data_IF_196402588207
#
_entry.id   IF_196402588207
#
_cell.length_a   1.000
_cell.length_b   1.000
_cell.length_c   1.000
_cell.angle_alpha   90.00
_cell.angle_beta   90.00
_cell.angle_gamma   90.00
#
_symmetry.space_group_name_H-M   'P 1'
#
loop_
_entity.id
_entity.type
_entity.pdbx_description
1 polymer ?
#
# COMPACT_ATOMS: atom_id res chain seq x y z
N UNK A 1 31.96 -15.66 2.34
CA UNK A 1 31.79 -15.64 3.48
C UNK A 1 30.68 -14.15 3.38
N UNK A 2 29.86 -14.39 2.95
CA UNK A 2 28.86 -12.27 3.24
C UNK A 2 28.87 -12.17 4.18
N UNK A 3 29.31 -11.10 4.58
CA UNK A 3 29.35 -9.78 5.60
C UNK A 3 27.81 -9.47 5.69
N UNK A 4 27.07 -9.91 6.72
CA UNK A 4 26.01 -9.34 6.97
C UNK A 4 26.22 -7.91 7.62
N UNK A 5 25.74 -7.09 7.08
CA UNK A 5 25.82 -5.90 6.78
C UNK A 5 24.85 -5.58 7.68
N UNK A 6 24.93 -5.19 9.55
CA UNK A 6 23.74 -4.79 10.47
C UNK A 6 23.68 -3.21 9.80
N UNK A 7 22.73 -3.15 9.41
CA UNK A 7 22.21 -1.53 9.41
C UNK A 7 21.60 -1.36 10.23
N UNK A 8 21.92 0.11 10.86
CA UNK A 8 20.96 0.98 11.98
C UNK A 8 19.73 1.63 11.34
N UNK A 9 18.86 1.21 12.18
CA UNK A 9 17.41 1.80 11.56
C UNK A 9 16.99 2.89 12.32
N UNK A 10 16.73 4.44 12.07
CA UNK A 10 16.59 5.30 12.57
C UNK A 10 15.06 5.44 12.66
N UNK A 11 13.94 5.45 13.97
CA UNK A 11 12.88 5.67 13.70
C UNK A 11 12.35 6.81 13.99
N UNK A 12 11.52 7.91 12.98
CA UNK A 12 10.58 8.67 13.41
C UNK A 12 9.52 8.83 14.22
N UNK A 13 9.09 9.48 15.41
CA UNK A 13 7.97 9.70 16.29
C UNK A 13 7.00 10.65 15.56
N UNK A 14 5.77 10.58 15.07
CA UNK A 14 4.97 11.46 14.39
C UNK A 14 3.78 11.36 15.27
N UNK A 15 3.81 10.71 16.57
CA UNK A 15 2.15 11.10 17.57
C UNK A 15 2.80 11.10 18.66
N UNK A 16 2.26 12.12 19.54
CA UNK A 16 2.25 12.51 20.45
C UNK A 16 1.29 12.10 21.68
N UNK A 17 0.66 11.18 21.17
CA UNK A 17 -0.28 10.97 21.87
C UNK A 17 -1.26 9.73 22.40
N UNK A 18 0.03 8.48 22.17
CA UNK A 18 0.37 7.52 21.79
C UNK A 18 1.45 6.93 23.08
N UNK A 19 1.29 6.48 24.26
CA UNK A 19 2.37 6.01 25.42
C UNK A 19 2.20 4.46 24.97
N UNK A 20 3.14 4.08 24.17
CA UNK A 20 3.66 2.72 24.14
C UNK A 20 4.69 3.15 23.91
N UNK A 21 5.83 2.51 24.48
CA UNK A 21 7.20 2.45 23.98
C UNK A 21 7.48 1.59 23.30
N UNK A 22 8.50 1.75 22.18
CA UNK A 22 9.00 1.32 20.41
C UNK A 22 7.66 1.39 19.50
N UNK A 23 8.94 1.49 18.97
CA UNK A 23 8.02 2.31 17.42
C UNK A 23 7.64 3.36 16.80
N UNK A 24 8.29 4.35 16.79
CA UNK A 24 7.94 5.95 15.64
C UNK A 24 8.28 5.43 14.44
N UNK A 25 7.54 5.06 13.37
CA UNK A 25 7.64 4.49 12.08
C UNK A 25 6.83 5.79 11.49
N UNK A 26 7.59 7.07 10.47
CA UNK A 26 6.59 7.35 9.27
C UNK A 26 5.89 6.26 9.13
N UNK A 27 3.81 6.72 8.98
CA UNK A 27 3.49 5.80 8.34
C UNK A 27 3.10 5.98 6.90
N UNK A 28 3.39 5.40 5.73
CA UNK A 28 3.05 5.00 4.67
C UNK A 28 1.74 4.44 4.32
N UNK A 29 0.90 4.24 3.65
CA UNK A 29 -0.47 3.37 3.16
C UNK A 29 0.03 2.39 2.04
N UNK A 30 -0.39 1.09 1.83
CA UNK A 30 -0.29 0.29 1.01
C UNK A 30 -1.48 0.25 0.33
N UNK A 31 -1.83 0.90 -0.95
CA UNK A 31 -3.13 0.87 -1.54
C UNK A 31 -3.37 0.45 -2.76
N UNK A 32 -3.83 -0.84 -2.99
CA UNK A 32 -4.87 -1.33 -4.10
C UNK A 32 -5.63 -0.26 -4.89
N UNK A 33 -5.54 0.17 -6.07
CA UNK A 33 -6.10 1.17 -6.86
C UNK A 33 -6.63 0.27 -8.02
N UNK A 34 -7.77 0.48 -8.18
CA UNK A 34 -8.53 -0.30 -9.62
C UNK A 34 -9.42 0.71 -9.97
N UNK A 35 -9.54 0.98 -11.33
CA UNK A 35 -10.51 1.81 -12.10
C UNK A 35 -12.11 1.20 -11.53
N UNK A 36 -12.74 2.02 -10.71
CA UNK A 36 -14.31 1.75 -10.23
C UNK A 36 -15.00 1.60 -11.20
N UNK A 37 -15.45 1.00 -12.32
CA UNK A 37 -16.99 0.92 -12.22
C UNK A 37 -18.04 1.33 -11.31
N UNK A 38 -18.96 2.43 -11.70
CA UNK A 38 -19.59 3.15 -10.70
C UNK A 38 -20.68 1.90 -10.39
N UNK A 39 -20.25 0.87 -9.65
CA UNK A 39 -21.22 0.25 -8.92
C UNK A 39 -22.51 1.05 -8.19
N UNK A 40 -23.66 1.28 -8.91
CA UNK A 40 -24.82 2.05 -8.04
C UNK A 40 -25.28 1.59 -7.11
N UNK A 41 -25.30 2.82 -5.94
CA UNK A 41 -25.48 2.56 -4.42
C UNK A 41 -26.84 2.13 -3.90
N UNK A 42 -27.46 1.48 -4.48
CA UNK A 42 -28.63 0.91 -4.57
C UNK A 42 -28.21 -0.41 -3.22
N UNK A 43 -27.22 -0.75 -3.00
CA UNK A 43 -26.94 -2.00 -2.37
C UNK A 43 -26.97 -1.23 -0.83
N UNK A 44 -26.19 -0.26 -0.58
CA UNK A 44 -26.11 0.00 0.54
C UNK A 44 -27.31 0.35 1.82
N UNK A 45 -28.84 0.77 1.22
CA UNK A 45 -29.46 0.93 1.95
C UNK A 45 -29.99 -0.33 2.35
N UNK A 46 -30.10 -1.26 1.82
CA UNK A 46 -30.83 -3.13 2.14
C UNK A 46 -30.31 -3.31 3.07
N UNK A 47 -28.30 -3.15 3.39
CA UNK A 47 -27.76 -3.53 4.15
C UNK A 47 -28.21 -2.96 5.59
N UNK A 48 -28.26 -1.61 5.96
CA UNK A 48 -28.69 -0.83 6.85
C UNK A 48 -30.56 -1.20 7.39
N UNK A 49 -31.29 -1.42 6.68
CA UNK A 49 -32.10 -1.62 7.18
C UNK A 49 -32.56 -3.46 7.80
N UNK A 50 -31.65 -4.04 7.03
CA UNK A 50 -32.01 -5.20 7.93
C UNK A 50 -31.15 -5.32 9.36
N UNK A 51 -30.58 -4.23 9.91
CA UNK A 51 -29.67 -4.52 10.97
C UNK A 51 -31.00 -3.71 12.38
N UNK A 52 -31.66 -2.91 11.60
CA UNK A 52 -32.71 -2.57 12.53
C UNK A 52 -34.45 -3.10 12.89
N UNK A 53 -34.47 -3.99 12.02
CA UNK A 53 -35.42 -4.91 12.66
C UNK A 53 -35.79 -6.09 13.73
N UNK A 54 -36.32 -5.51 14.66
CA UNK A 54 -36.64 -5.94 16.14
C UNK A 54 -37.88 -6.72 15.99
N UNK A 55 -38.45 -6.71 14.60
CA UNK A 55 -40.08 -8.20 14.63
C UNK A 55 -39.65 -9.01 14.39
N UNK A 56 -40.06 -10.15 15.50
CA UNK A 56 -39.91 -11.98 15.22
C UNK A 56 -41.00 -12.25 14.07
N UNK A 57 -42.24 -11.27 13.68
CA UNK A 57 -42.67 -12.12 12.61
C UNK A 57 -42.30 -12.15 11.79
N UNK A 58 -41.62 -11.15 11.51
CA UNK A 58 -41.11 -10.96 9.91
C UNK A 58 -39.59 -12.15 9.66
N UNK A 59 -38.90 -12.68 10.88
CA UNK A 59 -38.02 -13.60 10.85
C UNK A 59 -39.07 -14.80 10.26
N UNK A 60 -39.79 -15.08 10.91
CA UNK A 60 -40.25 -16.32 10.60
C UNK A 60 -41.35 -16.01 9.05
N UNK A 61 -41.52 -15.00 8.66
CA UNK A 61 -42.25 -15.02 7.16
C UNK A 61 -40.28 -14.87 6.22
N UNK A 62 -39.57 -15.02 6.45
CA UNK A 62 -38.18 -14.52 5.82
C UNK A 62 -37.68 -15.96 5.74
N UNK A 63 -38.06 -16.89 7.02
CA UNK A 63 -37.46 -18.11 6.97
C UNK A 63 -38.09 -18.84 6.03
N UNK A 64 -39.59 -18.91 5.85
CA UNK A 64 -40.89 -19.75 4.92
C UNK A 64 -40.28 -19.40 3.46
N UNK A 65 -40.10 -18.06 3.49
CA UNK A 65 -39.34 -17.38 1.90
C UNK A 65 -38.28 -18.27 1.78
N UNK A 66 -37.32 -18.33 2.17
CA UNK A 66 -35.88 -19.22 1.89
C UNK A 66 -35.61 -20.62 2.05
N UNK A 67 -36.79 -20.63 2.84
CA UNK A 67 -37.38 -22.42 2.57
C UNK A 67 -37.80 -22.69 1.71
N UNK A 68 -38.82 -22.01 0.88
CA UNK A 68 -39.46 -22.03 -0.61
C UNK A 68 -38.46 -21.92 -1.75
N UNK A 69 -37.39 -20.85 -1.62
CA UNK A 69 -36.72 -20.70 -2.29
C UNK A 69 -35.23 -22.14 -2.65
N UNK A 70 -35.53 -22.49 -1.17
CA UNK A 70 -34.66 -23.68 -1.42
C UNK A 70 -35.41 -24.69 -1.80
N UNK A 71 -36.34 -25.14 -1.90
CA UNK A 71 -37.21 -26.28 -2.39
C UNK A 71 -36.96 -25.63 -3.53
N UNK A 72 -37.14 -24.87 -4.56
CA UNK A 72 -37.09 -24.92 -5.73
C UNK A 72 -35.86 -24.60 -6.71
N UNK A 73 -34.65 -24.38 -5.81
CA UNK A 73 -33.08 -24.60 -5.95
C UNK A 73 -32.94 -26.35 -6.49
N UNK A 74 -33.48 -27.41 -5.37
CA UNK A 74 -33.35 -28.59 -5.44
C UNK A 74 -34.08 -29.12 -7.07
N UNK A 75 -34.53 -28.95 -7.60
CA UNK A 75 -35.37 -29.15 -8.30
C UNK A 75 -34.63 -28.48 -9.91
N UNK A 76 -33.66 -27.61 -10.16
CA UNK A 76 -33.07 -26.96 -11.19
C UNK A 76 -31.90 -27.99 -11.04
N UNK A 77 -31.57 -28.68 -10.37
CA UNK A 77 -30.16 -29.12 -10.30
C UNK A 77 -29.63 -30.26 -11.23
N UNK A 78 -30.54 -30.62 -12.16
CA UNK A 78 -30.19 -31.89 -12.94
C UNK A 78 -30.01 -31.24 -14.26
N UNK A 79 -28.95 -31.00 -14.07
CA UNK A 79 -28.17 -30.18 -15.90
C UNK A 79 -27.50 -29.15 -15.36
N UNK A 80 -25.97 -29.76 -15.80
CA UNK A 80 -25.10 -28.72 -16.02
C UNK A 80 -24.37 -28.52 -14.67
N UNK A 81 -23.45 -29.79 -14.68
CA UNK A 81 -22.37 -30.17 -14.21
C UNK A 81 -21.12 -29.84 -14.76
N UNK A 82 -21.18 -28.64 -15.31
CA UNK A 82 -19.42 -27.87 -15.65
C UNK A 82 -19.47 -26.53 -15.28
N UNK A 83 -18.56 -26.96 -13.74
CA UNK A 83 -17.75 -25.83 -13.25
C UNK A 83 -17.13 -25.83 -14.59
N UNK A 84 -16.89 -24.63 -15.50
CA UNK A 84 -16.47 -23.83 -16.19
C UNK A 84 -15.10 -23.77 -15.34
N UNK A 85 -13.43 -23.84 -15.76
CA UNK A 85 -12.52 -23.61 -14.97
C UNK A 85 -12.01 -22.33 -15.28
N UNK A 86 -12.65 -21.27 -14.46
CA UNK A 86 -11.98 -19.80 -14.90
C UNK A 86 -10.71 -19.90 -14.79
N UNK A 87 -10.08 -19.17 -16.23
CA UNK A 87 -9.22 -19.58 -16.76
C UNK A 87 -8.95 -17.78 -16.69
N UNK A 88 -7.62 -17.03 -16.22
CA UNK A 88 -7.67 -15.87 -17.08
C UNK A 88 -5.98 -15.58 -16.42
N UNK A 89 -5.71 -13.82 -16.57
CA UNK A 89 -4.74 -13.06 -15.76
C UNK A 89 -4.87 -12.10 -15.19
N UNK A 90 -4.38 -11.98 -13.82
CA UNK A 90 -4.99 -10.62 -13.09
C UNK A 90 -3.57 -9.69 -12.93
N UNK A 91 -3.50 -8.76 -13.74
CA UNK A 91 -2.35 -7.58 -14.12
C UNK A 91 -1.96 -6.96 -12.71
N UNK A 92 -0.97 -6.64 -12.33
CA UNK A 92 -0.56 -5.43 -11.44
C UNK A 92 1.02 -5.28 -11.26
N UNK A 93 0.43 -3.73 -11.46
CA UNK A 93 2.10 -2.94 -11.94
C UNK A 93 2.27 -1.82 -10.88
N UNK A 94 3.26 -1.62 -10.09
CA UNK A 94 3.34 -0.41 -9.28
C UNK A 94 4.38 -0.55 -8.49
N UNK A 95 4.07 -0.01 -6.99
CA UNK A 95 4.88 -0.22 -6.06
C UNK A 95 6.47 -0.84 -5.51
N UNK A 96 7.29 -0.64 -5.85
CA UNK A 96 8.44 -1.54 -5.57
C UNK A 96 8.28 -2.22 -3.89
N UNK A 97 8.38 -1.16 -3.33
CA UNK A 97 8.08 -1.35 -1.53
C UNK A 97 7.07 -2.70 -1.29
N UNK A 98 6.32 -2.72 -2.42
CA UNK A 98 5.01 -3.95 -1.84
C UNK A 98 5.55 -5.55 -2.30
N UNK A 99 6.51 -5.25 -2.78
CA UNK A 99 7.01 -6.55 -3.57
C UNK A 99 6.65 -7.73 -2.92
N UNK A 100 7.37 -8.00 -2.06
CA UNK A 100 7.33 -8.73 -0.82
C UNK A 100 5.83 -9.62 -0.67
N UNK A 101 4.60 -8.26 0.10
CA UNK A 101 3.38 -8.75 0.47
C UNK A 101 2.73 -9.07 -0.93
N UNK A 102 2.80 -8.57 -2.04
CA UNK A 102 2.31 -8.57 -3.25
C UNK A 102 2.60 -10.23 -3.87
N UNK A 103 3.76 -10.37 -3.56
CA UNK A 103 4.73 -11.54 -3.90
C UNK A 103 3.62 -12.75 -3.47
N UNK A 104 3.56 -12.83 -2.25
CA UNK A 104 2.87 -13.71 -0.92
C UNK A 104 1.67 -13.55 -1.36
N UNK A 105 0.90 -12.41 -1.25
CA UNK A 105 -0.87 -12.51 -1.56
C UNK A 105 -0.89 -12.98 -3.32
N UNK A 106 -0.37 -13.18 -4.30
CA UNK A 106 -0.34 -13.79 -5.31
C UNK A 106 -0.22 -14.88 -5.40
N UNK A 107 0.68 -15.61 -4.69
CA UNK A 107 0.49 -16.88 -4.68
C UNK A 107 -0.29 -17.50 -4.47
N UNK A 108 -0.68 -16.97 -2.96
CA UNK A 108 -1.65 -17.29 -2.07
C UNK A 108 -3.43 -17.46 -3.32
N UNK A 109 -3.64 -16.20 -3.73
CA UNK A 109 -4.61 -16.26 -4.73
C UNK A 109 -4.52 -17.17 -6.05
N UNK A 110 -3.29 -17.74 -6.71
CA UNK A 110 -3.17 -18.59 -7.31
C UNK A 110 -3.71 -20.15 -6.94
N UNK A 111 -3.39 -20.01 -5.76
CA UNK A 111 -3.44 -21.45 -4.85
C UNK A 111 -4.69 -21.28 -4.71
N UNK A 112 -5.41 -20.23 -4.80
CA UNK A 112 -7.47 -20.60 -3.88
C UNK A 112 -7.98 -20.46 -5.36
N UNK A 113 -7.46 -20.05 -6.45
CA UNK A 113 -7.46 -19.87 -7.79
C UNK A 113 -7.34 -20.61 -9.09
N UNK A 114 -7.37 -21.97 -9.62
CA UNK A 114 -7.15 -22.34 -10.08
C UNK A 114 -7.39 -22.22 -11.61
N UNK A 115 -6.22 -22.15 -12.47
CA UNK A 115 -6.39 -21.45 -13.52
C UNK A 115 -6.58 -19.92 -13.95
N UNK A 116 -6.36 -19.75 -12.39
CA UNK A 116 -6.17 -18.00 -12.83
C UNK A 116 -4.61 -17.66 -12.49
N UNK A 117 -3.93 -16.86 -13.53
CA UNK A 117 -2.42 -16.33 -13.76
C UNK A 117 -2.49 -14.88 -12.48
N UNK A 118 -1.77 -14.75 -12.12
CA UNK A 118 -1.20 -13.72 -11.28
C UNK A 118 -0.19 -13.04 -11.46
N UNK A 119 0.19 -11.71 -12.01
CA UNK A 119 1.10 -10.84 -12.43
C UNK A 119 1.99 -9.77 -11.86
N UNK A 120 2.54 -9.68 -11.68
CA UNK A 120 3.43 -8.30 -11.07
C UNK A 120 4.31 -7.51 -11.11
N UNK A 121 4.48 -6.43 -12.02
CA UNK A 121 5.68 -5.72 -12.64
C UNK A 121 6.08 -4.24 -11.39
N UNK A 122 7.26 -4.62 -10.82
CA UNK A 122 7.62 -3.19 -9.78
C UNK A 122 8.04 -2.19 -10.63
N UNK A 123 7.13 -1.48 -10.93
CA UNK A 123 7.77 0.09 -11.84
C UNK A 123 7.51 1.54 -10.74
N UNK A 124 7.30 1.47 -9.84
CA UNK A 124 6.95 2.41 -9.01
C UNK A 124 5.47 2.86 -8.57
N UNK A 125 5.00 3.40 -7.91
CA UNK A 125 3.91 4.10 -7.51
C UNK A 125 3.19 4.88 -8.76
N UNK A 126 3.77 5.78 -9.00
CA UNK A 126 3.08 6.46 -9.90
C UNK A 126 3.01 6.01 -11.36
N UNK A 127 4.17 5.05 -11.85
CA UNK A 127 3.88 4.36 -13.48
C UNK A 127 2.92 3.15 -12.87
N UNK A 128 2.43 2.41 -11.75
CA UNK A 128 1.53 1.84 -11.64
C UNK A 128 0.21 2.67 -11.68
N UNK A 129 -0.39 3.63 -10.70
CA UNK A 129 -1.14 4.50 -11.27
C UNK A 129 -1.64 4.94 -12.36
N UNK A 130 -0.74 5.45 -13.28
CA UNK A 130 -0.65 5.27 -14.79
C UNK A 130 -1.50 4.05 -15.84
N UNK A 131 -0.31 3.18 -15.10
CA UNK A 131 -0.46 1.99 -15.81
C UNK A 131 -2.37 1.47 -15.88
N UNK A 132 -3.06 1.29 -14.39
CA UNK A 132 -4.57 1.50 -14.16
C UNK A 132 -5.17 2.18 -15.10
N UNK A 133 -4.87 3.54 -14.76
CA UNK A 133 -5.74 4.39 -15.34
C UNK A 133 -5.90 4.20 -16.91
N UNK A 134 -4.62 3.78 -17.91
CA UNK A 134 -4.60 3.35 -19.44
C UNK A 134 -5.25 2.10 -19.34
N UNK A 135 -5.65 1.28 -18.28
CA UNK A 135 -6.43 0.07 -18.43
C UNK A 135 -5.03 -0.52 -19.19
N UNK A 136 -3.64 -0.63 -18.82
CA UNK A 136 -2.53 -1.23 -18.91
C UNK A 136 -2.28 -3.06 -18.16
N UNK A 137 -3.09 -2.38 -16.84
CA UNK A 137 -3.44 -3.72 -15.71
C UNK A 137 -4.28 -3.38 -15.13
N UNK A 138 -4.80 -4.58 -14.62
CA UNK A 138 -5.92 -4.73 -13.86
C UNK A 138 -6.15 -3.59 -12.37
N UNK A 139 -4.95 -4.13 -11.91
CA UNK A 139 -4.67 -3.26 -10.52
C UNK A 139 -3.53 -2.53 -9.84
N UNK A 140 -3.23 -1.34 -9.96
CA UNK A 140 -2.41 -0.70 -9.74
C UNK A 140 -1.95 -0.54 -8.19
N UNK A 141 -0.84 -0.68 -7.98
CA UNK A 141 -0.18 -0.74 -6.71
C UNK A 141 0.11 0.65 -6.17
N UNK A 142 0.22 1.19 -4.98
CA UNK A 142 0.61 2.37 -4.43
C UNK A 142 1.30 2.48 -2.91
N UNK A 143 2.59 3.34 -2.73
CA UNK A 143 2.48 3.35 -1.78
C UNK A 143 2.46 4.47 -1.07
N UNK A 144 1.35 5.51 -1.74
CA UNK A 144 1.28 6.64 -1.25
C UNK A 144 -0.79 6.74 -1.30
N UNK A 145 -1.27 7.82 -0.59
CA UNK A 145 -2.78 8.16 -1.05
C UNK A 145 -2.71 8.38 -2.96
N UNK A 146 -4.24 8.08 -3.36
CA UNK A 146 -4.13 8.68 -4.44
C UNK A 146 -4.01 10.35 -4.10
N UNK A 147 -3.81 11.19 -5.25
CA UNK A 147 -4.49 12.63 -5.29
C UNK A 147 -5.41 12.93 -5.92
N UNK A 148 -5.82 14.31 -5.42
CA UNK A 148 -7.19 14.45 -5.95
C UNK A 148 -7.41 14.31 -8.10
N UNK A 149 -6.10 15.09 -8.83
CA UNK A 149 -6.88 14.60 -9.93
C UNK A 149 -6.47 13.42 -10.53
N UNK A 150 -6.54 12.32 -9.73
CA UNK A 150 -6.23 10.75 -9.89
C UNK A 150 -7.63 10.05 -10.00
N UNK A 151 -8.31 10.73 -8.53
CA UNK A 151 -9.38 10.36 -7.83
C UNK A 151 -10.53 10.69 -8.70
N UNK A 152 -10.41 12.42 -9.46
CA UNK A 152 -11.36 12.55 -10.93
C UNK A 152 -11.48 12.06 -11.52
N UNK A 153 -10.20 11.09 -11.69
CA UNK A 153 -9.81 10.19 -13.28
C UNK A 153 -10.92 8.60 -13.11
N UNK A 154 -11.41 8.61 -11.96
CA UNK A 154 -12.31 7.64 -11.49
C UNK A 154 -11.59 6.52 -11.04
N UNK A 155 -10.30 6.80 -10.53
CA UNK A 155 -9.14 5.82 -10.06
C UNK A 155 -9.81 5.90 -8.23
N UNK A 156 -10.01 4.38 -7.63
CA UNK A 156 -10.53 4.32 -6.57
C UNK A 156 -9.52 3.26 -5.61
N UNK A 157 -8.88 3.61 -4.52
CA UNK A 157 -7.94 3.36 -3.77
C UNK A 157 -8.51 2.44 -2.87
N UNK A 158 -8.07 1.06 -2.49
CA UNK A 158 -8.40 0.78 -1.07
C UNK A 158 -7.40 0.54 -0.48
N UNK A 159 -7.09 0.37 1.02
CA UNK A 159 -6.02 0.46 2.14
C UNK A 159 -5.74 -1.11 2.36
N UNK A 160 -4.62 -1.70 1.85
CA UNK A 160 -4.03 -3.17 1.87
C UNK A 160 -3.54 -3.27 3.51
N UNK A 161 -2.59 -2.35 3.33
CA UNK A 161 -1.89 -2.15 4.89
C UNK A 161 -1.43 -1.06 5.22
N UNK A 162 -1.13 -0.60 6.41
CA UNK A 162 -0.38 0.42 7.16
C UNK A 162 1.78 0.15 6.52
N UNK A 163 2.04 0.85 6.51
CA UNK A 163 3.54 1.02 5.90
C UNK A 163 4.73 1.64 6.93
N UNK A 164 5.34 1.55 7.20
CA UNK A 164 6.86 2.78 7.83
C UNK A 164 7.74 3.23 6.65
N UNK A 165 7.94 4.28 6.79
CA UNK A 165 9.64 4.55 6.30
C UNK A 165 10.57 4.77 7.44
N UNK A 166 11.19 4.31 6.93
CA UNK A 166 12.41 4.06 7.83
C UNK A 166 13.44 5.26 7.37
N UNK A 167 14.43 5.61 7.99
CA UNK A 167 15.49 6.54 7.27
C UNK A 167 16.85 5.60 7.89
N UNK A 168 17.66 4.98 6.75
CA UNK A 168 18.55 4.09 7.78
C UNK A 168 19.86 5.25 7.20
N UNK A 169 20.82 4.30 8.16
CA UNK A 169 22.19 5.24 8.43
C UNK A 169 23.29 3.86 8.49
N UNK A 170 24.77 4.03 8.08
CA UNK A 170 25.46 3.16 8.41
C UNK A 170 25.83 2.64 9.65
N UNK A 171 25.91 1.30 9.68
CA UNK A 171 26.23 0.80 11.18
C UNK A 171 26.85 1.73 12.12
N UNK A 172 28.46 2.24 11.89
CA UNK A 172 29.45 2.91 12.58
C UNK A 172 28.87 4.30 12.56
N UNK A 173 27.58 4.74 11.88
CA UNK A 173 27.12 6.09 12.57
C UNK A 173 26.29 5.97 14.02
N UNK A 174 26.43 6.87 14.94
CA UNK A 174 26.04 6.79 16.47
C UNK A 174 25.18 7.57 16.35
N UNK A 175 24.37 8.43 15.26
CA UNK A 175 23.34 9.02 15.65
C UNK A 175 22.21 7.96 15.82
N UNK A 176 21.64 8.51 17.23
CA UNK A 176 20.73 7.56 17.77
C UNK A 176 19.25 7.59 17.24
N UNK A 177 19.11 8.98 16.99
CA UNK A 177 17.31 9.40 17.10
C UNK A 177 17.77 10.78 16.47
N UNK A 178 16.88 11.38 15.15
CA UNK A 178 16.52 12.72 14.56
C UNK A 178 15.09 13.14 14.41
N UNK A 179 15.11 13.99 14.87
CA UNK A 179 13.50 14.57 15.08
C UNK A 179 13.40 15.31 13.32
N UNK A 180 12.05 15.46 12.98
CA UNK A 180 11.56 15.41 11.96
C UNK A 180 12.42 16.93 11.25
N UNK A 181 11.75 17.90 11.83
CA UNK A 181 12.15 18.98 11.26
C UNK A 181 13.72 19.37 10.78
N UNK A 182 14.88 18.76 11.92
CA UNK A 182 16.14 18.16 12.21
C UNK A 182 16.17 17.56 10.28
N UNK A 183 15.53 16.51 10.60
CA UNK A 183 15.80 15.30 9.36
C UNK A 183 15.32 16.45 7.71
N UNK A 184 14.16 17.22 8.40
CA UNK A 184 14.00 18.19 6.74
C UNK A 184 15.21 18.69 6.55
N UNK A 185 15.77 19.99 7.63
CA UNK A 185 16.96 20.52 7.48
C UNK A 185 18.30 19.71 6.69
N UNK A 186 18.38 18.21 7.14
CA UNK A 186 19.64 17.42 6.27
C UNK A 186 18.82 17.32 5.15
N UNK A 187 17.63 17.01 4.38
CA UNK A 187 17.28 16.79 3.24
C UNK A 187 17.28 17.65 2.39
N UNK A 188 17.18 19.26 2.83
CA UNK A 188 17.24 20.58 2.18
C UNK A 188 18.58 20.73 2.00
N UNK A 189 19.52 20.78 2.48
CA UNK A 189 20.86 20.64 2.73
C UNK A 189 21.59 21.58 3.54
N UNK A 190 20.55 22.11 4.74
CA UNK A 190 20.76 23.27 5.13
C UNK A 190 21.84 22.57 6.35
N UNK A 191 21.94 21.41 6.58
CA UNK A 191 22.74 20.83 7.40
C UNK A 191 23.49 19.34 6.19
N UNK A 192 24.51 19.43 6.58
CA UNK A 192 25.66 18.53 5.21
C UNK A 192 26.65 17.82 6.37
N UNK A 193 27.21 18.05 6.88
CA UNK A 193 27.86 16.88 7.97
C UNK A 193 27.41 16.81 9.29
N UNK A 194 28.17 15.89 9.49
CA UNK A 194 27.36 14.23 11.00
C UNK A 194 27.88 15.49 12.39
N UNK A 195 28.66 16.01 12.18
CA UNK A 195 29.17 16.82 13.33
C UNK A 195 27.85 17.97 14.18
N UNK A 196 27.50 18.63 13.04
CA UNK A 196 26.13 19.41 13.06
C UNK A 196 24.96 18.54 13.98
N UNK A 197 25.28 17.10 13.78
CA UNK A 197 24.26 16.44 14.32
C UNK A 197 25.07 15.74 15.69
N UNK A 198 26.23 16.23 16.12
CA UNK A 198 26.98 15.11 17.52
C UNK A 198 27.27 13.91 16.56
N UNK A 199 27.44 13.77 15.59
CA UNK A 199 28.36 12.53 15.07
C UNK A 199 29.72 12.69 14.89
N UNK A 200 30.70 12.58 14.25
CA UNK A 200 31.42 12.29 13.63
C UNK A 200 32.10 13.52 12.68
N UNK A 201 33.20 13.94 12.25
CA UNK A 201 33.29 14.97 11.37
C UNK A 201 32.97 14.34 9.67
N UNK A 202 32.01 14.64 9.05
CA UNK A 202 32.52 13.73 7.77
C UNK A 202 30.81 14.29 6.86
N UNK A 203 30.63 14.15 5.54
CA UNK A 203 29.74 14.79 4.82
C UNK A 203 28.59 14.03 5.34
N UNK A 204 27.64 13.93 5.01
CA UNK A 204 26.60 13.44 4.73
C UNK A 204 26.16 13.59 3.29
N UNK A 205 25.92 12.00 3.18
CA UNK A 205 25.58 11.62 1.56
C UNK A 205 24.03 11.33 1.53
N UNK A 206 23.17 12.13 1.04
CA UNK A 206 21.94 11.80 0.56
C UNK A 206 21.52 10.75 0.09
N UNK A 207 20.62 9.87 -0.05
CA UNK A 207 20.13 8.93 -1.08
C UNK A 207 18.91 8.91 -0.83
N UNK A 208 18.09 8.55 -2.33
CA UNK A 208 16.72 8.93 -2.10
C UNK A 208 16.49 7.91 -3.13
N UNK A 209 14.67 8.09 -3.53
CA UNK A 209 14.40 7.40 -4.42
C UNK A 209 14.24 8.49 -5.83
N UNK A 210 13.67 7.45 -6.47
CA UNK A 210 13.59 8.04 -8.06
C UNK A 210 11.91 9.08 -8.07
N UNK A 211 11.96 9.67 -8.71
CA UNK A 211 10.45 10.53 -8.91
C UNK A 211 9.49 9.72 -9.24
N UNK A 212 8.23 9.88 -8.82
CA UNK A 212 7.31 8.76 -8.88
C UNK A 212 7.25 7.60 -8.20
N UNK A 213 8.17 7.40 -7.34
CA UNK A 213 8.32 6.71 -6.02
C UNK A 213 7.22 7.41 -4.72
N UNK A 214 6.06 6.23 -4.70
CA UNK A 214 5.16 6.00 -3.41
C UNK A 214 5.53 6.45 -2.09
N UNK A 215 7.21 5.58 -1.94
CA UNK A 215 7.63 6.10 -1.04
C UNK A 215 8.38 7.69 -0.51
N UNK A 216 9.20 8.51 -1.89
CA UNK A 216 9.92 9.28 -1.90
C UNK A 216 8.45 10.24 -1.52
N UNK A 217 7.68 10.46 -2.30
CA UNK A 217 6.14 11.48 -1.77
C UNK A 217 6.16 11.23 -0.55
N UNK A 218 5.32 9.72 -0.12
CA UNK A 218 5.33 9.44 1.24
C UNK A 218 6.39 10.38 2.15
N UNK A 219 7.57 10.27 2.65
CA UNK A 219 8.63 10.94 3.02
C UNK A 219 8.76 12.65 3.02
N UNK A 220 8.23 12.95 1.78
CA UNK A 220 8.83 14.52 1.42
C UNK A 220 7.30 15.40 1.84
N UNK A 221 6.23 14.61 1.50
CA UNK A 221 5.10 14.97 2.42
C UNK A 221 4.72 14.77 3.92
N UNK A 222 5.69 13.71 4.73
CA UNK A 222 5.80 14.10 6.21
C UNK A 222 6.81 14.90 6.53
N UNK A 223 7.74 15.13 5.79
CA UNK A 223 8.64 16.14 5.88
C UNK A 223 8.68 17.09 5.48
N UNK A 224 7.76 17.57 4.64
CA UNK A 224 7.60 18.78 4.22
C UNK A 224 8.69 19.23 3.56
N UNK A 225 9.14 18.57 2.49
CA UNK A 225 10.40 18.61 1.85
C UNK A 225 10.30 18.35 0.17
N UNK A 226 8.99 18.44 -0.14
CA UNK A 226 8.52 18.33 -1.73
C UNK A 226 9.52 19.19 -2.20
N UNK A 227 9.79 18.37 -3.42
CA UNK A 227 10.61 19.07 -4.21
C UNK A 227 11.58 19.85 -3.95
N UNK A 228 12.02 19.91 -2.71
CA UNK A 228 12.97 20.51 -2.21
C UNK A 228 14.23 19.75 -1.68
N UNK A 229 14.41 18.20 -1.70
CA UNK A 229 15.36 17.49 -1.32
C UNK A 229 16.61 17.73 -2.32
N UNK A 230 18.05 17.83 -1.58
CA UNK A 230 18.96 17.22 -2.25
C UNK A 230 19.82 15.80 -2.16
N UNK A 231 19.00 15.22 -3.27
CA UNK A 231 19.36 13.69 -3.10
C UNK A 231 20.73 14.11 -4.20
N UNK A 232 21.97 13.55 -3.56
CA UNK A 232 23.11 13.20 -3.79
C UNK A 232 22.81 11.85 -5.29
N UNK A 233 21.93 10.98 -5.08
CA UNK A 233 21.70 9.49 -6.04
C UNK A 233 20.37 9.49 -5.69
N UNK A 234 19.73 9.12 -6.40
CA UNK A 234 18.41 8.53 -6.72
C UNK A 234 18.34 7.14 -7.58
N UNK A 235 17.54 6.30 -6.15
CA UNK A 235 17.43 4.94 -6.89
C UNK A 235 16.34 4.31 -7.07
N UNK A 236 16.14 3.59 -8.35
CA UNK A 236 14.47 2.88 -8.62
C UNK A 236 13.91 1.67 -7.86
N UNK A 237 14.54 1.34 -7.22
CA UNK A 237 13.35 0.15 -6.01
C UNK A 237 13.84 0.55 -4.86
N UNK A 238 12.92 0.19 -3.91
CA UNK A 238 13.35 0.21 -2.14
C UNK A 238 14.31 -1.09 -2.46
N UNK A 239 14.23 -2.25 -2.69
CA UNK A 239 15.49 -2.76 -2.46
C UNK A 239 16.79 -2.35 -3.21
N UNK A 240 17.32 -1.46 -3.98
CA UNK A 240 18.28 -0.84 -4.22
C UNK A 240 18.97 0.03 -3.19
N UNK A 241 17.82 0.86 -2.59
CA UNK A 241 18.30 1.61 -1.31
C UNK A 241 19.13 0.99 0.21
N UNK A 242 18.18 -0.49 0.18
CA UNK A 242 18.58 -1.36 1.12
C UNK A 242 19.94 -2.34 0.79
#
# INVERSE_FOLDING_TARGET
KSALINKRIIYLNIYPYFTWPVFSALHSSFIIISVGKRYDNKKDKTQKEITNMKNTTFKRLLVKILAAVTAISCFAAVGCSGKGKTSGTVATDGSTSMAKVIGALGEAFMQANDGIKFTYNPTGSGSGITAVSEGRCDIGLSSRALKTEETDKGLVGTVLAYDGIAIIVHPDNNLADIDIETLAKVYKGEITNWSELGGADGEIVLIGREPNSGTRDGFESITDTKDACKYRQELTSTGDVI
#
